data_IF_930807387227
#
_entry.id   IF_930807387227
#
_cell.length_a   1.000
_cell.length_b   1.000
_cell.length_c   1.000
_cell.angle_alpha   90.00
_cell.angle_beta   90.00
_cell.angle_gamma   90.00
#
_symmetry.space_group_name_H-M   'P 1'
#
loop_
_entity.id
_entity.type
_entity.pdbx_description
1 polymer ?
#
# COMPACT_ATOMS: atom_id res chain seq x y z
N UNK A 1 0.21 -30.17 13.30
CA UNK A 1 0.65 -29.38 13.05
C UNK A 1 0.98 -29.42 11.16
N UNK A 2 0.11 -28.88 10.28
CA UNK A 2 0.35 -28.87 8.90
C UNK A 2 1.77 -27.76 8.69
N UNK A 3 2.55 -28.65 8.11
CA UNK A 3 3.57 -28.26 7.38
C UNK A 3 3.48 -27.81 5.53
N UNK A 4 4.22 -25.93 5.73
CA UNK A 4 4.13 -25.91 4.49
C UNK A 4 5.55 -25.46 3.81
N UNK A 5 6.52 -25.90 3.51
CA UNK A 5 7.70 -25.36 2.74
C UNK A 5 7.41 -24.59 1.70
N UNK A 6 8.30 -23.02 1.87
CA UNK A 6 8.02 -22.22 0.82
C UNK A 6 9.64 -22.11 0.41
N UNK A 7 9.81 -22.35 -0.75
CA UNK A 7 11.29 -22.00 -1.47
C UNK A 7 11.34 -20.99 -1.95
N UNK A 8 12.40 -20.22 -1.62
CA UNK A 8 12.30 -18.83 -2.41
C UNK A 8 13.81 -18.45 -3.17
N UNK A 9 14.41 -19.78 -3.73
CA UNK A 9 15.06 -19.65 -4.89
C UNK A 9 16.60 -18.50 -4.09
N UNK A 10 17.34 -18.55 -5.07
CA UNK A 10 18.48 -17.57 -5.15
C UNK A 10 18.06 -16.15 -5.69
N UNK A 11 16.69 -15.80 -5.54
CA UNK A 11 16.25 -14.86 -5.97
C UNK A 11 15.53 -13.88 -4.53
N UNK A 12 15.41 -12.67 -4.43
CA UNK A 12 15.43 -12.05 -3.16
C UNK A 12 13.31 -11.82 -3.20
N UNK A 13 12.68 -12.72 -2.43
CA UNK A 13 11.36 -12.21 -2.06
C UNK A 13 11.44 -11.65 -0.74
N UNK A 14 10.94 -10.29 -0.77
CA UNK A 14 10.23 -10.03 0.43
C UNK A 14 9.02 -10.97 0.61
N UNK A 15 9.01 -11.81 1.66
CA UNK A 15 7.43 -11.94 1.89
C UNK A 15 6.42 -10.91 1.76
N UNK A 16 5.25 -11.40 1.75
CA UNK A 16 3.95 -10.33 1.78
C UNK A 16 3.54 -10.51 2.74
N UNK A 17 3.53 -9.91 3.66
CA UNK A 17 1.97 -9.86 4.89
C UNK A 17 1.04 -8.47 4.58
N UNK A 18 -0.19 -8.93 4.36
CA UNK A 18 -1.10 -7.49 4.12
C UNK A 18 -1.53 -7.01 5.61
N UNK A 19 -1.26 -6.09 5.55
CA UNK A 19 -1.82 -5.34 6.80
C UNK A 19 -3.04 -5.60 7.39
N UNK A 20 -4.03 -6.25 6.50
CA UNK A 20 -5.27 -6.56 7.25
C UNK A 20 -5.16 -7.92 8.03
N UNK A 21 -3.93 -8.98 7.52
CA UNK A 21 -3.49 -9.75 8.13
C UNK A 21 -3.18 -9.29 9.77
N UNK A 22 -3.41 -8.19 9.59
CA UNK A 22 -3.30 -7.27 10.81
C UNK A 22 -4.61 -6.82 11.42
N UNK A 23 -5.33 -6.30 10.91
CA UNK A 23 -6.33 -4.94 10.70
C UNK A 23 -7.47 -5.54 11.55
N UNK A 24 -7.90 -7.27 11.07
CA UNK A 24 -9.13 -7.59 11.62
C UNK A 24 -8.69 -7.78 12.86
N UNK A 25 -8.06 -8.04 13.89
CA UNK A 25 -7.97 -8.57 14.92
C UNK A 25 -7.02 -7.41 15.90
N UNK A 26 -7.79 -5.78 15.99
CA UNK A 26 -6.68 -5.32 17.10
C UNK A 26 -5.58 -5.34 17.18
N UNK A 27 -4.84 -5.12 16.61
CA UNK A 27 -2.84 -5.58 16.15
C UNK A 27 -2.25 -4.62 17.33
N UNK A 28 -2.13 -6.41 18.18
CA UNK A 28 -0.88 -6.63 18.77
C UNK A 28 -0.07 -6.71 17.91
N UNK A 29 1.25 -6.15 17.91
CA UNK A 29 2.56 -6.55 16.74
C UNK A 29 2.59 -7.89 16.99
N UNK A 30 3.33 -8.85 16.14
CA UNK A 30 3.95 -10.08 15.98
C UNK A 30 4.82 -10.10 17.39
N UNK A 31 4.90 -10.56 18.16
CA UNK A 31 5.79 -11.21 19.01
C UNK A 31 7.20 -11.76 18.35
N UNK A 32 8.46 -10.94 18.53
CA UNK A 32 9.51 -11.39 18.14
C UNK A 32 10.53 -12.35 19.18
N UNK A 33 10.82 -13.78 18.62
CA UNK A 33 11.56 -14.82 19.11
C UNK A 33 13.10 -14.66 18.53
N UNK A 34 14.14 -14.25 19.34
CA UNK A 34 16.04 -14.90 18.29
C UNK A 34 16.33 -15.76 19.32
N UNK A 35 16.09 -16.74 18.72
CA UNK A 35 16.96 -18.08 19.55
C UNK A 35 17.83 -18.99 18.60
N UNK A 36 19.09 -18.70 19.64
CA UNK A 36 20.57 -19.55 18.78
C UNK A 36 20.15 -20.82 18.32
N UNK A 37 18.84 -21.69 18.89
CA UNK A 37 19.06 -22.81 19.17
C UNK A 37 18.50 -23.34 17.82
N UNK A 38 19.04 -24.81 16.68
CA UNK A 38 17.47 -25.26 15.66
C UNK A 38 16.11 -24.70 16.39
N UNK A 39 15.54 -24.49 15.12
CA UNK A 39 14.00 -24.33 15.61
C UNK A 39 13.18 -25.40 15.25
N UNK A 40 13.93 -26.43 14.77
CA UNK A 40 13.13 -27.98 14.25
C UNK A 40 14.22 -28.93 14.92
N UNK A 41 13.72 -30.00 15.18
CA UNK A 41 14.39 -31.33 15.56
C UNK A 41 14.90 -31.84 14.47
N UNK A 42 15.89 -33.13 13.90
CA UNK A 42 15.57 -33.72 13.24
C UNK A 42 14.87 -34.86 12.56
N UNK A 43 13.67 -34.24 13.16
CA UNK A 43 12.35 -35.23 12.60
C UNK A 43 11.46 -34.07 12.07
N UNK A 44 11.86 -32.72 12.02
CA UNK A 44 11.08 -31.75 11.52
C UNK A 44 10.21 -31.29 12.63
N UNK A 45 9.85 -31.86 14.09
CA UNK A 45 9.36 -31.17 15.09
C UNK A 45 9.80 -29.64 15.77
N UNK A 46 9.20 -29.10 15.76
CA UNK A 46 9.36 -27.44 16.70
C UNK A 46 9.75 -28.21 18.22
N UNK A 47 10.91 -27.50 18.12
CA UNK A 47 11.78 -27.87 19.23
C UNK A 47 11.26 -27.59 20.21
N UNK A 48 11.67 -28.41 21.52
CA UNK A 48 11.03 -28.47 22.69
C UNK A 48 11.39 -26.69 23.56
N UNK A 49 12.47 -25.95 23.24
CA UNK A 49 12.76 -24.22 23.80
C UNK A 49 12.09 -23.59 22.56
N UNK A 50 11.73 -24.00 21.33
CA UNK A 50 10.70 -23.17 20.40
C UNK A 50 9.39 -23.01 21.43
N UNK A 51 8.89 -24.10 21.57
CA UNK A 51 7.53 -24.48 22.22
C UNK A 51 7.36 -24.05 23.43
N UNK A 52 8.40 -23.64 24.48
CA UNK A 52 8.39 -23.38 25.43
C UNK A 52 8.46 -21.64 25.52
N UNK A 53 8.80 -21.39 24.72
CA UNK A 53 9.34 -19.85 24.03
C UNK A 53 8.10 -19.13 23.60
N UNK A 54 7.44 -19.97 22.33
CA UNK A 54 6.17 -19.32 22.21
C UNK A 54 4.70 -19.70 23.34
N UNK A 55 4.67 -20.55 24.24
CA UNK A 55 3.73 -20.80 25.12
C UNK A 55 3.80 -19.37 26.28
N UNK A 56 5.45 -18.90 26.28
CA UNK A 56 5.59 -17.69 26.86
C UNK A 56 5.09 -16.87 26.33
N UNK A 57 5.40 -16.05 24.79
CA UNK A 57 4.81 -15.10 24.26
C UNK A 57 3.48 -15.44 24.23
N UNK A 58 3.21 -16.32 24.36
CA UNK A 58 1.17 -16.37 23.76
C UNK A 58 0.71 -16.09 25.56
N UNK A 59 1.45 -16.67 26.34
CA UNK A 59 1.17 -16.13 27.65
C UNK A 59 1.04 -14.29 28.23
N UNK A 60 2.54 -13.93 27.71
CA UNK A 60 2.14 -12.39 27.68
C UNK A 60 1.12 -11.30 27.11
N UNK A 61 1.15 -12.19 25.62
CA UNK A 61 0.51 -11.31 24.65
C UNK A 61 -0.73 -12.18 23.61
N UNK A 62 -1.70 -13.47 24.62
CA UNK A 62 -2.74 -14.10 24.36
C UNK A 62 -3.81 -13.93 22.85
N UNK A 63 -3.36 -12.73 22.78
CA UNK A 63 -4.33 -12.04 21.71
C UNK A 63 -3.39 -11.38 20.16
N UNK A 64 -2.10 -12.02 20.34
CA UNK A 64 -0.95 -11.80 19.68
C UNK A 64 -1.28 -12.74 17.72
N UNK A 65 -1.79 -12.13 16.88
CA UNK A 65 -1.93 -12.26 15.69
C UNK A 65 -1.36 -13.31 15.08
N UNK A 66 0.15 -13.44 15.08
CA UNK A 66 1.50 -14.45 15.23
C UNK A 66 2.71 -14.01 16.19
N UNK A 67 3.31 -14.94 16.07
CA UNK A 67 4.95 -14.94 16.73
C UNK A 67 5.72 -15.47 15.36
N UNK A 68 6.66 -14.69 15.36
CA UNK A 68 8.17 -14.71 14.38
C UNK A 68 8.80 -14.95 15.26
N UNK A 69 9.35 -16.67 14.68
CA UNK A 69 10.86 -17.15 15.36
C UNK A 69 12.26 -17.03 14.22
N UNK A 70 12.89 -16.64 14.92
CA UNK A 70 14.39 -16.73 14.16
C UNK A 70 15.48 -17.33 15.16
N UNK A 71 16.43 -18.29 14.09
CA UNK A 71 17.73 -18.17 14.81
C UNK A 71 19.24 -16.86 13.77
N UNK A 72 18.27 -17.08 12.86
CA UNK A 72 19.09 -15.92 11.57
C UNK A 72 19.43 -17.07 10.51
N UNK A 73 19.57 -18.43 11.09
CA UNK A 73 19.57 -19.36 9.51
C UNK A 73 17.92 -19.56 9.01
N UNK A 74 17.23 -19.81 10.14
CA UNK A 74 15.96 -19.82 9.88
C UNK A 74 14.94 -18.86 10.60
N UNK A 75 13.57 -18.68 9.51
CA UNK A 75 12.53 -17.93 10.06
C UNK A 75 11.11 -18.71 10.05
N UNK A 76 11.07 -18.82 11.31
CA UNK A 76 9.03 -19.45 11.21
C UNK A 76 8.53 -18.56 11.78
N UNK A 77 7.09 -18.58 10.62
CA UNK A 77 5.72 -17.42 10.99
C UNK A 77 4.67 -18.37 12.06
N UNK A 78 4.87 -18.47 13.63
CA UNK A 78 3.64 -19.47 14.07
C UNK A 78 2.16 -18.22 14.10
N UNK A 79 1.15 -19.15 13.76
CA UNK A 79 0.10 -18.15 13.66
C UNK A 79 -0.51 -19.34 14.88
N UNK A 80 -1.02 -18.42 16.29
CA UNK A 80 -1.99 -19.18 16.93
C UNK A 80 -3.14 -19.54 16.45
N UNK A 81 -3.83 -20.49 17.40
CA UNK A 81 -5.03 -21.07 16.83
C UNK A 81 -6.29 -19.84 17.06
N UNK A 82 -7.26 -19.76 16.07
CA UNK A 82 -7.99 -18.71 15.92
C UNK A 82 -9.73 -19.71 15.74
N UNK A 83 -10.59 -18.81 15.79
CA UNK A 83 -11.90 -19.07 15.42
C UNK A 83 -12.14 -20.43 14.06
N UNK A 84 -11.59 -19.57 13.59
CA UNK A 84 -11.73 -19.15 11.81
C UNK A 84 -10.24 -20.89 11.40
N UNK A 85 -9.67 -20.94 12.45
CA UNK A 85 -8.35 -22.26 12.54
C UNK A 85 -8.20 -22.69 13.60
N UNK A 86 -8.97 -23.80 14.13
CA UNK A 86 -8.67 -23.91 15.32
C UNK A 86 -7.44 -24.94 15.70
N UNK A 87 -6.34 -25.07 14.72
CA UNK A 87 -5.09 -26.29 14.79
C UNK A 87 -4.32 -24.87 14.71
N UNK A 88 -3.07 -25.06 15.48
CA UNK A 88 -2.15 -24.01 15.57
C UNK A 88 -1.67 -24.29 13.57
N UNK A 89 -0.96 -22.87 13.14
CA UNK A 89 -0.34 -22.96 11.52
C UNK A 89 0.93 -22.50 11.78
N UNK A 90 2.23 -23.15 10.47
CA UNK A 90 3.45 -21.97 11.10
C UNK A 90 3.69 -22.48 9.24
N UNK A 91 4.43 -21.40 9.21
CA UNK A 91 5.16 -21.08 7.85
C UNK A 91 6.89 -21.00 8.29
N UNK A 92 7.26 -21.90 7.63
CA UNK A 92 8.87 -21.71 7.86
C UNK A 92 9.75 -21.35 6.31
N UNK A 93 10.50 -20.42 6.41
CA UNK A 93 11.18 -19.87 5.29
C UNK A 93 12.44 -20.32 5.61
N UNK A 94 13.49 -21.17 4.99
CA UNK A 94 14.44 -21.49 4.86
C UNK A 94 15.46 -20.58 4.70
N UNK A 95 16.19 -20.04 5.24
CA UNK A 95 17.41 -19.07 4.49
C UNK A 95 18.85 -19.16 5.07
N UNK A 96 19.67 -19.09 3.25
CA UNK A 96 20.98 -18.89 3.58
C UNK A 96 21.70 -17.69 3.83
N UNK A 97 20.66 -16.66 3.65
CA UNK A 97 21.30 -15.53 4.09
C UNK A 97 20.52 -15.21 5.04
N UNK A 98 21.27 -14.73 6.15
CA UNK A 98 21.41 -14.41 7.32
C UNK A 98 20.90 -12.62 7.52
N UNK A 99 21.43 -12.00 6.29
CA UNK A 99 20.59 -10.72 6.00
C UNK A 99 18.98 -10.41 5.53
N UNK A 100 18.22 -11.64 5.06
CA UNK A 100 17.06 -11.21 5.32
C UNK A 100 16.53 -12.02 6.29
N UNK A 101 17.11 -12.65 7.01
CA UNK A 101 16.58 -13.20 8.66
C UNK A 101 16.25 -11.36 9.14
N UNK A 102 17.59 -10.82 9.57
CA UNK A 102 17.58 -9.67 9.69
C UNK A 102 16.78 -8.47 9.30
N UNK A 103 16.93 -8.66 7.99
CA UNK A 103 15.70 -7.17 7.01
C UNK A 103 14.29 -7.87 7.77
N UNK A 104 14.13 -8.81 7.84
CA UNK A 104 12.06 -9.38 8.20
C UNK A 104 12.32 -9.02 9.47
N UNK A 105 13.13 -9.20 10.74
CA UNK A 105 13.06 -8.61 12.04
C UNK A 105 13.25 -7.28 12.13
N UNK A 106 13.80 -6.61 11.62
CA UNK A 106 14.22 -5.20 11.18
C UNK A 106 12.49 -4.31 10.92
N UNK A 107 12.19 -4.67 10.13
CA UNK A 107 10.98 -4.41 9.06
C UNK A 107 9.71 -5.04 10.15
N UNK A 108 9.94 -5.95 10.47
CA UNK A 108 8.68 -5.95 11.41
C UNK A 108 8.70 -5.50 12.92
N UNK A 109 9.31 -5.23 13.09
CA UNK A 109 9.94 -4.38 14.52
C UNK A 109 9.67 -3.42 14.31
N UNK A 110 10.26 -2.76 13.04
CA UNK A 110 9.91 -1.21 12.56
C UNK A 110 7.94 -0.84 12.60
N UNK A 111 7.57 -2.05 11.95
CA UNK A 111 6.11 -2.23 11.66
C UNK A 111 5.29 -2.02 13.02
N UNK A 112 5.83 -3.07 14.12
CA UNK A 112 6.09 -2.72 15.59
C UNK A 112 5.44 -1.51 16.24
N UNK A 113 6.99 -0.95 16.13
CA UNK A 113 7.10 0.69 16.42
C UNK A 113 6.20 1.84 15.73
N UNK A 114 6.38 1.49 14.66
CA UNK A 114 5.11 2.39 13.32
C UNK A 114 3.51 2.20 13.94
N UNK A 115 3.39 2.91 15.02
CA UNK A 115 1.79 3.24 15.11
C UNK A 115 1.45 4.01 13.84
N UNK A 116 0.51 2.50 12.72
CA UNK A 116 0.45 3.10 11.18
C UNK A 116 -0.62 4.02 11.60
N UNK A 117 -1.07 4.98 12.50
CA UNK A 117 -2.62 5.98 13.11
C UNK A 117 -1.98 7.28 12.40
N UNK A 118 -1.21 7.41 11.35
CA UNK A 118 -0.82 8.35 10.72
C UNK A 118 -0.38 8.68 9.17
N UNK A 119 -1.41 9.35 8.27
CA UNK A 119 -0.84 10.42 6.87
C UNK A 119 0.32 10.93 7.00
N UNK A 120 1.43 10.79 6.06
CA UNK A 120 2.23 11.50 6.12
C UNK A 120 2.15 12.65 5.58
N UNK A 121 0.79 13.35 5.07
CA UNK A 121 0.18 14.77 5.04
C UNK A 121 -0.28 15.42 6.28
N UNK A 122 1.24 16.64 6.51
CA UNK A 122 -0.03 17.60 7.26
C UNK A 122 -0.59 17.81 6.84
N UNK A 123 -1.88 17.83 6.81
CA UNK A 123 -3.27 19.05 6.75
C UNK A 123 -2.85 20.28 7.31
N UNK A 124 -3.04 21.13 6.44
CA UNK A 124 -2.78 22.67 7.59
C UNK A 124 -3.64 22.28 8.97
N UNK A 125 -2.89 22.18 10.14
CA UNK A 125 -3.38 21.74 11.31
C UNK A 125 -4.46 23.32 11.24
N UNK A 126 -5.83 22.36 10.74
CA UNK A 126 -7.01 23.18 11.31
C UNK A 126 -7.19 23.12 12.40
N UNK A 127 -6.56 23.51 13.81
CA UNK A 127 -6.89 23.62 14.53
C UNK A 127 -8.02 23.02 15.26
N UNK A 128 -8.11 21.32 15.52
CA UNK A 128 -9.39 20.81 15.99
C UNK A 128 -10.26 21.44 17.19
N UNK A 129 -10.59 22.64 16.80
CA UNK A 129 -12.03 22.78 17.49
C UNK A 129 -13.16 21.97 17.31
N UNK A 130 -13.34 21.07 18.15
CA UNK A 130 -14.09 19.87 17.90
C UNK A 130 -15.83 20.42 17.82
N UNK A 131 -15.98 21.46 17.32
CA UNK A 131 -16.67 22.26 16.96
C UNK A 131 -17.05 22.85 15.63
N UNK A 132 -15.83 22.90 14.42
CA UNK A 132 -15.71 23.19 13.19
C UNK A 132 -16.63 22.35 12.78
N UNK A 133 -18.07 22.86 12.50
CA UNK A 133 -18.82 21.93 11.74
C UNK A 133 -17.70 21.62 10.46
N UNK A 134 -17.40 20.86 9.87
CA UNK A 134 -16.92 20.92 8.33
C UNK A 134 -18.70 20.34 7.33
N UNK A 135 -19.53 21.03 7.72
CA UNK A 135 -20.30 21.67 7.43
C UNK A 135 -19.81 22.42 6.03
N UNK A 136 -18.91 21.59 5.04
CA UNK A 136 -19.04 22.01 3.63
C UNK A 136 -19.86 23.07 2.83
N UNK A 137 -20.07 23.79 2.19
CA UNK A 137 -21.04 24.93 1.46
C UNK A 137 -22.28 24.02 1.47
N UNK A 138 -23.30 24.68 2.53
CA UNK A 138 -24.52 24.31 3.09
C UNK A 138 -25.03 23.72 0.84
N UNK A 139 -25.30 22.10 1.06
CA UNK A 139 -26.04 21.72 -0.11
C UNK A 139 -27.41 22.55 -0.08
N UNK A 140 -27.69 23.25 -1.43
CA UNK A 140 -28.98 23.80 -2.00
C UNK A 140 -30.18 22.11 -1.70
N UNK A 141 -31.08 22.51 -0.63
CA UNK A 141 -32.09 21.85 -0.25
C UNK A 141 -33.06 21.83 -1.43
N UNK A 142 -32.55 22.75 -2.92
CA UNK A 142 -33.39 22.66 -4.31
C UNK A 142 -32.93 22.12 -5.17
N UNK A 143 -31.52 21.97 -4.65
CA UNK A 143 -31.14 21.45 -5.76
C UNK A 143 -31.80 19.75 -6.00
N UNK A 144 -32.41 19.40 -7.33
CA UNK A 144 -32.38 18.12 -7.82
C UNK A 144 -31.42 17.20 -7.70
N UNK A 145 -31.81 16.14 -7.25
CA UNK A 145 -30.14 15.24 -7.57
C UNK A 145 -30.84 14.56 -9.07
N UNK A 146 -29.59 14.41 -9.71
CA UNK A 146 -29.25 14.12 -10.94
C UNK A 146 -29.65 12.14 -10.97
N UNK A 147 -30.12 12.39 -12.05
CA UNK A 147 -30.41 10.58 -12.47
C UNK A 147 -28.92 9.78 -12.43
N UNK A 148 -29.40 8.18 -11.72
CA UNK A 148 -28.46 7.18 -11.74
C UNK A 148 -28.16 7.07 -13.31
N UNK A 149 -28.95 7.91 -14.09
CA UNK A 149 -27.79 7.53 -15.71
C UNK A 149 -27.38 8.53 -15.67
N UNK A 150 -27.55 10.05 -15.46
CA UNK A 150 -26.57 11.03 -15.33
C UNK A 150 -25.46 10.97 -14.63
N UNK A 151 -25.57 10.73 -13.42
CA UNK A 151 -24.44 9.89 -12.55
C UNK A 151 -23.38 9.05 -13.26
N UNK A 152 -23.95 7.97 -13.93
CA UNK A 152 -22.96 6.80 -14.73
C UNK A 152 -22.68 7.59 -15.86
N UNK A 153 -22.77 8.61 -16.63
CA UNK A 153 -22.48 9.16 -17.32
C UNK A 153 -21.24 10.28 -17.51
N UNK A 154 -21.41 10.93 -15.86
CA UNK A 154 -20.76 12.09 -15.26
C UNK A 154 -19.83 11.60 -14.69
N UNK A 155 -19.46 10.50 -13.52
CA UNK A 155 -19.26 10.34 -12.52
C UNK A 155 -18.23 8.69 -13.13
N UNK A 156 -16.85 8.72 -13.22
CA UNK A 156 -16.21 8.23 -12.99
C UNK A 156 -14.89 7.44 -11.97
N UNK A 157 -15.00 8.43 -11.00
CA UNK A 157 -14.32 7.84 -9.71
C UNK A 157 -14.92 8.94 -8.29
N UNK A 158 -14.08 8.49 -7.50
CA UNK A 158 -14.80 8.42 -6.06
C UNK A 158 -14.60 10.14 -5.99
N UNK A 159 -13.66 10.67 -6.34
CA UNK A 159 -13.24 11.77 -6.30
C UNK A 159 -14.47 12.90 -6.97
N UNK A 160 -15.18 12.33 -8.07
CA UNK A 160 -16.15 13.19 -8.75
C UNK A 160 -17.34 13.35 -8.00
N UNK A 161 -17.44 12.79 -6.35
CA UNK A 161 -18.44 13.22 -5.21
C UNK A 161 -18.33 13.98 -4.41
N UNK A 162 -19.37 15.13 -4.08
CA UNK A 162 -18.86 15.78 -3.41
C UNK A 162 -19.43 15.00 -1.85
N UNK A 163 -18.34 14.28 -1.38
CA UNK A 163 -18.34 13.12 -0.13
C UNK A 163 -18.76 14.00 1.56
N UNK A 164 -18.71 15.77 1.21
CA UNK A 164 -19.49 15.91 2.66
C UNK A 164 -20.62 15.82 2.45
N UNK A 165 -21.10 16.17 1.30
CA UNK A 165 -22.79 16.24 0.91
C UNK A 165 -23.33 14.10 1.21
N UNK A 166 -22.35 13.66 0.67
CA UNK A 166 -22.65 12.17 1.24
C UNK A 166 -22.73 11.61 2.55
N UNK A 167 -21.94 12.31 3.11
CA UNK A 167 -22.06 12.34 4.84
C UNK A 167 -23.27 12.47 5.36
N UNK A 168 -23.72 14.20 4.84
CA UNK A 168 -24.96 14.77 5.66
C UNK A 168 -26.27 14.78 4.26
N UNK A 169 -26.35 13.88 3.33
CA UNK A 169 -27.54 13.83 3.08
C UNK A 169 -27.52 12.37 2.16
N UNK A 170 -28.70 11.65 3.10
CA UNK A 170 -28.38 9.91 2.51
C UNK A 170 -29.21 9.44 1.29
N UNK A 171 -29.85 10.57 0.66
CA UNK A 171 -30.09 9.86 -0.62
C UNK A 171 -29.11 10.63 -1.58
N UNK A 172 -28.33 11.15 -1.57
CA UNK A 172 -27.31 10.99 -2.09
C UNK A 172 -26.16 10.11 -2.13
N UNK A 173 -25.94 9.83 -0.59
CA UNK A 173 -25.23 8.43 -0.14
C UNK A 173 -26.10 7.28 -0.80
N UNK A 174 -27.23 7.19 -0.60
CA UNK A 174 -27.69 5.58 -1.72
C UNK A 174 -27.50 6.03 -2.87
N UNK A 175 -27.47 7.07 -3.87
CA UNK A 175 -27.15 7.24 -5.10
C UNK A 175 -25.76 6.47 -5.44
N UNK A 176 -24.45 7.25 -4.65
CA UNK A 176 -23.30 6.60 -4.51
C UNK A 176 -23.25 5.52 -4.60
N UNK A 177 -23.81 4.69 -3.63
CA UNK A 177 -23.79 3.21 -3.15
C UNK A 177 -24.36 2.38 -4.65
N UNK A 178 -25.25 2.78 -5.21
CA UNK A 178 -25.72 1.79 -6.15
C UNK A 178 -24.96 2.57 -7.62
N UNK A 179 -24.58 3.80 -7.44
CA UNK A 179 -23.13 3.70 -8.92
C UNK A 179 -22.44 3.17 -8.52
N UNK A 180 -21.61 3.31 -6.98
CA UNK A 180 -20.34 2.40 -7.10
C UNK A 180 -20.64 0.51 -7.14
N UNK A 181 -22.09 0.45 -6.46
CA UNK A 181 -22.35 -1.26 -6.64
C UNK A 181 -22.36 -1.71 -8.46
N UNK A 182 -22.67 -0.83 -8.98
CA UNK A 182 -23.06 -1.07 -10.26
C UNK A 182 -21.46 -0.93 -11.15
N UNK A 183 -20.50 0.17 -11.03
CA UNK A 183 -19.61 0.34 -11.19
C UNK A 183 -18.21 -0.82 -10.96
N UNK A 184 -18.84 -1.51 -9.69
CA UNK A 184 -17.48 -2.44 -9.40
C UNK A 184 -18.18 -3.93 -10.20
N UNK A 185 -18.89 -3.90 -10.56
CA UNK A 185 -19.99 -5.28 -11.06
C UNK A 185 -19.39 -5.16 -12.64
N UNK A 186 -19.11 -3.75 -13.37
CA UNK A 186 -19.26 -3.50 -14.79
C UNK A 186 -17.37 -3.26 -15.23
N UNK A 187 -16.41 -2.94 -14.09
CA UNK A 187 -15.78 -2.66 -14.91
C UNK A 187 -14.42 -3.97 -13.85
N UNK A 188 -13.29 -4.48 -14.40
CA UNK A 188 -12.11 -4.95 -14.13
C UNK A 188 -11.31 -4.33 -13.24
N UNK A 189 -11.07 -5.02 -11.94
CA UNK A 189 -9.83 -4.21 -11.63
C UNK A 189 -8.29 -4.16 -12.33
N UNK A 190 -8.21 -5.56 -13.07
CA UNK A 190 -7.27 -5.42 -14.08
C UNK A 190 -8.08 -4.48 -15.62
N UNK A 191 -7.14 -2.88 -15.18
CA UNK A 191 -7.43 -2.37 -16.06
C UNK A 191 -6.93 -1.87 -17.32
N UNK A 192 -5.88 -2.87 -17.51
CA UNK A 192 -5.00 -2.71 -18.61
C UNK A 192 -3.90 -4.55 -19.07
N UNK A 193 -4.19 -4.57 -20.05
CA UNK A 193 -3.64 -6.44 -20.35
C UNK A 193 -2.20 -6.22 -21.21
N UNK A 194 -1.42 -7.11 -21.30
CA UNK A 194 -0.13 -7.63 -21.67
C UNK A 194 -0.48 -7.23 -23.20
N UNK A 195 1.02 -6.49 -23.57
CA UNK A 195 0.88 -6.04 -24.77
C UNK A 195 -0.35 -4.40 -25.52
N UNK A 196 -0.93 -4.51 -23.97
CA UNK A 196 -1.57 -2.68 -24.14
C UNK A 196 -0.94 -1.72 -24.07
N UNK A 197 -1.34 -0.39 -25.00
CA UNK A 197 -0.04 0.69 -24.71
C UNK A 197 -0.94 1.75 -23.82
N UNK A 198 -0.74 2.42 -22.47
CA UNK A 198 -1.05 3.59 -22.34
C UNK A 198 -0.21 4.58 -22.47
N UNK A 199 -0.88 5.50 -22.68
CA UNK A 199 -0.44 7.20 -22.78
C UNK A 199 -0.61 8.09 -21.38
N UNK A 200 0.48 8.54 -21.26
CA UNK A 200 0.87 9.57 -19.99
C UNK A 200 1.20 10.28 -20.09
N UNK A 201 0.31 11.77 -19.62
CA UNK A 201 0.97 13.18 -19.08
C UNK A 201 1.91 12.89 -18.08
N UNK A 202 2.78 14.05 -17.87
CA UNK A 202 4.29 13.82 -17.00
C UNK A 202 4.10 14.96 -15.93
N UNK A 203 3.78 14.53 -14.48
CA UNK A 203 3.93 15.80 -13.91
C UNK A 203 2.49 16.34 -13.30
N UNK A 204 0.95 15.61 -14.05
CA UNK A 204 -0.47 16.27 -13.62
C UNK A 204 -1.07 15.30 -12.58
N UNK A 205 -0.82 15.66 -11.71
CA UNK A 205 -1.12 15.14 -10.37
C UNK A 205 -2.83 15.89 -10.08
N UNK A 206 -3.74 16.30 -10.88
CA UNK A 206 -4.93 16.64 -10.79
C UNK A 206 -4.78 17.66 -9.69
N UNK A 207 -4.13 17.67 -8.81
CA UNK A 207 -3.78 18.40 -7.53
C UNK A 207 -2.61 19.20 -7.55
N UNK A 208 -2.68 20.35 -6.80
CA UNK A 208 -1.36 21.35 -7.12
C UNK A 208 -0.75 21.07 -5.29
N UNK A 209 -0.05 19.77 -5.59
CA UNK A 209 0.87 19.39 -5.04
C UNK A 209 1.93 20.17 -4.03
N UNK A 210 2.13 21.46 -4.63
CA UNK A 210 2.87 22.03 -4.10
C UNK A 210 2.74 22.55 -2.67
N UNK A 211 1.70 22.94 -2.37
CA UNK A 211 1.04 23.14 -0.82
C UNK A 211 1.37 22.30 0.01
N UNK A 212 1.96 20.99 -0.18
CA UNK A 212 1.66 20.15 0.65
C UNK A 212 3.00 19.82 0.90
N UNK A 213 3.57 19.79 2.17
CA UNK A 213 4.90 19.48 2.88
C UNK A 213 5.03 18.20 3.37
N UNK A 214 6.22 17.62 3.26
CA UNK A 214 6.13 16.83 4.44
C UNK A 214 6.39 16.75 5.95
N UNK A 215 5.64 16.35 6.63
CA UNK A 215 5.64 16.41 7.69
C UNK A 215 7.08 16.77 8.43
N UNK A 216 7.81 15.48 8.10
CA UNK A 216 9.20 14.84 9.11
C UNK A 216 9.89 14.67 7.47
N UNK A 217 10.70 15.84 7.15
CA UNK A 217 11.84 15.87 5.83
C UNK A 217 12.74 14.62 6.54
N UNK A 218 12.94 13.51 5.51
CA UNK A 218 14.01 12.67 6.84
C UNK A 218 15.38 13.20 5.65
N UNK A 219 16.02 13.37 6.97
CA UNK A 219 17.48 13.91 6.93
C UNK A 219 18.37 12.63 6.89
N UNK A 220 18.73 12.79 5.65
CA UNK A 220 19.89 11.20 5.40
C UNK A 220 21.25 11.70 6.57
N UNK A 221 21.43 12.97 6.81
CA UNK A 221 22.54 13.42 7.66
C UNK A 221 22.20 12.62 9.12
N UNK A 222 21.25 12.26 9.33
CA UNK A 222 20.62 11.58 10.95
C UNK A 222 21.10 9.91 10.64
N UNK A 223 21.58 9.51 9.62
CA UNK A 223 21.80 7.90 9.24
C UNK A 223 23.27 7.59 10.00
N UNK A 224 23.26 7.02 10.94
CA UNK A 224 24.51 6.54 11.39
C UNK A 224 25.61 5.90 10.02
N UNK A 225 26.92 6.57 10.27
CA UNK A 225 27.79 6.64 9.62
C UNK A 225 27.91 4.99 8.97
N UNK A 226 27.70 4.54 9.52
CA UNK A 226 27.92 2.61 9.40
C UNK A 226 26.37 2.27 7.94
N UNK A 227 25.58 2.65 8.44
CA UNK A 227 24.37 2.89 7.98
C UNK A 227 24.83 3.45 6.57
N UNK A 228 24.84 4.49 6.21
CA UNK A 228 25.03 5.36 5.27
C UNK A 228 26.03 4.76 4.32
N UNK A 229 27.29 4.13 5.09
CA UNK A 229 28.07 3.52 4.09
C UNK A 229 28.05 2.22 3.71
N UNK A 230 26.80 1.63 4.23
CA UNK A 230 26.58 0.52 3.69
C UNK A 230 25.33 0.74 2.68
N UNK A 231 24.18 1.82 2.65
CA UNK A 231 23.66 2.22 1.40
C UNK A 231 24.63 3.12 0.61
N UNK A 232 25.48 3.05 0.70
CA UNK A 232 25.94 3.93 -0.30
C UNK A 232 26.77 2.40 -1.41
N UNK A 233 27.36 1.15 -0.81
CA UNK A 233 27.58 0.31 -1.35
C UNK A 233 26.85 -0.43 -1.84
N UNK A 234 25.26 -0.37 -1.53
CA UNK A 234 24.45 -1.01 -2.50
C UNK A 234 23.95 -0.39 -2.95
N UNK A 235 24.07 1.14 -3.40
CA UNK A 235 23.28 1.97 -4.35
C UNK A 235 23.50 1.19 -5.70
N UNK A 236 22.01 1.01 -6.85
CA UNK A 236 22.22 0.73 -7.88
C UNK A 236 22.18 1.75 -8.61
N UNK A 237 22.86 1.66 -9.90
CA UNK A 237 22.29 3.03 -11.15
C UNK A 237 20.61 2.72 -11.16
N UNK A 238 20.19 3.98 -11.34
CA UNK A 238 18.71 4.40 -12.38
C UNK A 238 18.72 3.24 -13.65
N UNK A 239 17.32 2.45 -13.66
CA UNK A 239 17.39 1.76 -15.09
C UNK A 239 17.37 2.68 -16.27
N UNK A 240 16.42 4.12 -15.98
CA UNK A 240 16.39 5.00 -16.88
C UNK A 240 17.79 6.07 -17.08
N UNK A 241 18.40 5.77 -16.57
CA UNK A 241 20.11 6.28 -16.52
C UNK A 241 21.07 5.70 -17.34
N UNK A 242 20.72 4.42 -16.86
CA UNK A 242 21.94 3.45 -17.69
C UNK A 242 21.04 3.02 -19.05
N UNK A 243 19.78 3.15 -19.27
CA UNK A 243 19.21 3.03 -20.63
C UNK A 243 19.51 4.42 -21.23
N UNK A 244 20.20 5.52 -20.88
CA UNK A 244 20.49 6.86 -21.52
C UNK A 244 19.28 7.96 -21.79
N UNK A 245 17.76 7.19 -20.83
CA UNK A 245 16.55 8.24 -20.95
C UNK A 245 16.09 8.76 -19.95
N UNK A 246 16.84 8.58 -18.86
CA UNK A 246 16.32 9.48 -17.55
C UNK A 246 16.51 10.70 -18.05
N UNK A 247 17.26 11.63 -18.33
CA UNK A 247 16.85 13.06 -18.57
C UNK A 247 16.20 13.45 -19.37
N UNK A 248 15.60 12.69 -20.17
CA UNK A 248 14.57 13.15 -21.29
C UNK A 248 13.03 12.57 -20.93
N UNK A 249 13.02 11.49 -19.93
CA UNK A 249 11.83 11.16 -19.14
C UNK A 249 11.87 12.53 -18.50
N UNK A 250 12.49 13.23 -17.37
CA UNK A 250 12.51 13.82 -16.31
C UNK A 250 12.08 15.26 -17.21
N UNK A 251 12.15 15.46 -18.46
CA UNK A 251 11.98 16.88 -18.76
C UNK A 251 10.31 16.57 -20.14
N UNK A 252 9.90 15.46 -19.88
CA UNK A 252 8.56 15.13 -20.69
C UNK A 252 7.61 15.77 -20.37
N UNK A 253 7.23 15.98 -21.65
CA UNK A 253 5.52 16.72 -21.51
C UNK A 253 4.06 15.19 -21.29
N UNK A 254 4.81 14.04 -22.04
CA UNK A 254 4.55 12.91 -22.21
C UNK A 254 4.86 11.46 -22.40
N UNK A 255 4.84 10.70 -21.99
CA UNK A 255 5.17 9.02 -22.68
C UNK A 255 4.25 8.40 -22.93
N UNK A 256 4.13 7.30 -23.14
CA UNK A 256 3.70 5.89 -23.65
C UNK A 256 4.65 4.81 -22.82
N UNK A 257 3.66 3.63 -22.21
CA UNK A 257 4.32 1.98 -22.10
C UNK A 257 3.58 1.62 -22.61
N UNK A 258 4.19 0.24 -22.88
CA UNK A 258 3.53 -0.68 -23.43
C UNK A 258 3.67 -1.84 -21.93
N UNK A 259 2.36 -2.68 -21.63
CA UNK A 259 2.62 -3.74 -20.50
C UNK A 259 2.76 -4.72 -21.20
N UNK A 260 3.87 -5.31 -19.90
CA UNK A 260 4.59 -6.88 -20.39
C UNK A 260 3.70 -7.83 -19.32
N UNK A 261 3.55 -7.54 -18.47
CA UNK A 261 2.22 -8.04 -17.58
C UNK A 261 1.69 -7.25 -16.03
N UNK A 262 0.60 -8.70 -15.68
CA UNK A 262 0.17 -8.10 -14.01
C UNK A 262 1.02 -8.62 -13.23
N UNK A 263 1.76 -7.88 -12.54
CA UNK A 263 2.30 -8.47 -11.43
C UNK A 263 1.41 -8.42 -10.49
N UNK A 264 0.53 -7.69 -10.10
CA UNK A 264 -0.38 -7.39 -8.83
C UNK A 264 -1.43 -7.41 -8.86
N UNK A 265 -3.05 -8.18 -8.91
CA UNK A 265 -4.16 -7.48 -8.85
C UNK A 265 -4.88 -6.85 -8.17
N UNK A 266 -4.06 -5.88 -7.18
CA UNK A 266 -4.83 -5.72 -6.01
C UNK A 266 -4.24 -5.37 -4.87
N UNK A 267 -4.09 -3.99 -3.86
CA UNK A 267 -4.17 -4.64 -2.34
C UNK A 267 -5.09 -5.00 -1.77
N UNK A 268 -5.51 -5.68 -0.51
CA UNK A 268 -6.86 -5.91 0.08
C UNK A 268 -7.94 -4.85 -0.44
N UNK A 269 -7.72 -3.18 -0.19
CA UNK A 269 -8.54 -2.91 -0.88
C UNK A 269 -9.03 -2.62 -2.13
N UNK A 270 -8.46 -3.37 -2.67
CA UNK A 270 -8.27 -3.91 -4.02
C UNK A 270 -8.27 -2.50 -5.22
N UNK A 271 -7.84 -1.67 -4.48
CA UNK A 271 -7.52 0.18 -5.34
C UNK A 271 -6.44 0.20 -6.06
N UNK A 272 -5.70 -0.96 -6.20
CA UNK A 272 -4.01 -0.69 -7.14
C UNK A 272 -3.87 -1.85 -7.80
N UNK A 273 -3.57 -1.58 -8.61
CA UNK A 273 -2.98 -2.70 -9.99
C UNK A 273 -1.21 -2.35 -10.29
N UNK A 274 -0.53 -3.43 -10.12
CA UNK A 274 0.90 -3.16 -10.66
C UNK A 274 1.45 -4.02 -11.64
N UNK A 275 1.87 -3.83 -12.34
CA UNK A 275 1.99 -3.90 -13.57
C UNK A 275 3.49 -4.09 -14.16
N UNK A 276 3.88 -5.05 -14.89
CA UNK A 276 5.40 -5.19 -15.78
C UNK A 276 5.34 -4.01 -16.94
N UNK A 277 6.10 -3.31 -17.25
CA UNK A 277 5.78 -2.64 -18.75
C UNK A 277 7.45 -1.79 -18.99
N UNK A 278 7.47 -1.06 -19.89
CA UNK A 278 9.05 -0.60 -20.71
C UNK A 278 7.93 0.85 -21.67
N UNK A 279 8.57 1.91 -21.41
CA UNK A 279 8.44 2.77 -22.45
C UNK A 279 8.59 2.53 -23.70
N UNK A 280 7.92 2.95 -24.06
CA UNK A 280 7.75 3.02 -26.18
C UNK A 280 8.31 4.09 -26.54
N UNK A 281 7.65 5.33 -26.43
CA UNK A 281 8.01 6.58 -26.54
C UNK A 281 7.97 7.71 -25.60
N UNK A 282 8.24 8.79 -25.56
CA UNK A 282 8.54 10.27 -24.72
C UNK A 282 8.64 10.85 -25.89
N UNK A 283 7.63 11.92 -25.50
CA UNK A 283 7.08 12.97 -26.67
C UNK A 283 6.91 12.53 -27.95
N UNK A 284 6.35 11.64 -28.24
CA UNK A 284 6.36 10.82 -29.20
C UNK A 284 7.40 10.43 -30.50
N UNK A 285 8.66 10.16 -29.20
CA UNK A 285 9.86 10.09 -29.94
C UNK A 285 10.29 8.44 -29.21
N UNK A 286 10.68 7.75 -30.14
CA UNK A 286 10.75 5.84 -29.68
C UNK A 286 11.70 6.05 -28.84
N UNK A 287 12.05 5.62 -27.95
CA UNK A 287 12.89 4.72 -26.76
C UNK A 287 13.30 3.70 -26.50
N UNK A 288 14.56 3.28 -26.10
CA UNK A 288 14.60 1.62 -25.67
C UNK A 288 14.37 2.05 -24.42
N UNK A 289 14.10 1.46 -23.69
CA UNK A 289 13.66 1.34 -22.02
C UNK A 289 13.77 -0.03 -21.56
N UNK A 290 14.53 -0.21 -20.11
CA UNK A 290 14.68 -1.36 -19.71
C UNK A 290 12.90 -1.87 -19.05
N UNK A 291 12.69 -3.14 -18.44
CA UNK A 291 11.27 -3.21 -17.84
C UNK A 291 11.62 -2.42 -16.46
N UNK A 292 10.20 -2.06 -16.44
CA UNK A 292 9.68 -0.90 -15.28
C UNK A 292 8.48 -1.47 -14.45
N UNK A 293 8.56 -1.30 -13.30
CA UNK A 293 7.28 -1.68 -12.67
C UNK A 293 6.00 0.13 -12.75
N UNK A 294 4.96 -0.13 -12.89
CA UNK A 294 3.88 0.56 -12.83
C UNK A 294 2.69 0.54 -12.15
N UNK A 295 2.71 1.30 -11.26
CA UNK A 295 1.44 1.20 -10.24
C UNK A 295 -0.10 2.21 -10.26
N UNK A 296 -1.04 1.30 -10.50
CA UNK A 296 -2.02 2.12 -11.29
C UNK A 296 -3.49 2.50 -9.74
N UNK A 297 -3.81 3.54 -9.31
CA UNK A 297 -4.79 3.31 -8.54
C UNK A 297 -6.33 3.69 -9.00
N UNK A 298 -7.27 2.72 -8.93
CA UNK A 298 -8.16 2.46 -9.53
C UNK A 298 -9.20 2.30 -8.29
N UNK A 299 -9.84 3.74 -8.12
CA UNK A 299 -10.72 3.87 -6.68
C UNK A 299 -12.24 2.92 -6.86
N UNK A 300 -12.67 2.73 -8.02
CA UNK A 300 -13.42 2.31 -8.20
C UNK A 300 -13.90 0.67 -8.38
N UNK A 301 -12.38 0.07 -8.23
CA UNK A 301 -12.03 -1.08 -7.24
C UNK A 301 -11.95 -1.38 -5.81
N UNK A 302 -12.26 -0.21 -4.75
CA UNK A 302 -12.35 -0.21 -3.66
C UNK A 302 -13.08 -1.69 -3.46
N UNK A 303 -13.09 -1.77 -2.21
CA UNK A 303 -13.95 -2.91 -1.52
C UNK A 303 -14.72 -2.29 -0.27
N UNK A 304 -16.17 -1.94 -0.69
CA UNK A 304 -16.96 -1.17 0.56
C UNK A 304 -17.15 -2.60 1.36
N UNK A 305 -17.21 -2.69 2.62
CA UNK A 305 -17.54 -4.05 3.38
C UNK A 305 -19.25 -3.02 3.46
N UNK A 306 -20.13 -2.98 3.03
CA UNK A 306 -21.49 -3.22 3.54
C UNK A 306 -22.18 -4.93 2.94
N UNK A 307 -22.34 -4.94 4.69
CA UNK A 307 -23.12 -5.80 4.76
C UNK A 307 -23.72 -5.92 5.03
N UNK A 308 -24.68 -7.28 3.89
CA UNK A 308 -25.97 -7.49 3.44
C UNK A 308 -26.64 -7.37 4.30
N UNK A 309 -26.69 -7.24 5.62
CA UNK A 309 -28.11 -7.34 6.85
C UNK A 309 -28.78 -6.22 6.67
N UNK A 310 -29.98 -6.16 5.95
CA UNK A 310 -30.79 -5.48 5.16
C UNK A 310 -31.55 -4.34 6.45
N UNK A 311 -31.05 -4.36 7.46
CA UNK A 311 -31.38 -4.00 8.61
C UNK A 311 -30.90 -2.62 9.10
N UNK A 312 -29.52 -2.81 8.75
CA UNK A 312 -28.19 -1.80 9.05
C UNK A 312 -28.20 -0.55 7.94
N UNK A 313 -29.02 -0.48 6.89
CA UNK A 313 -28.59 0.38 5.83
C UNK A 313 -29.27 1.63 6.23
N UNK A 314 -30.70 1.03 7.13
CA UNK A 314 -31.42 2.04 7.54
C UNK A 314 -30.59 3.39 8.65
N UNK A 315 -29.47 2.97 8.70
CA UNK A 315 -29.24 3.52 10.32
C UNK A 315 -28.42 4.89 9.08
N UNK A 316 -28.84 6.19 9.82
CA UNK A 316 -28.16 7.23 9.02
C UNK A 316 -26.46 7.29 9.48
N UNK A 317 -25.76 7.12 10.49
CA UNK A 317 -24.57 6.70 11.25
C UNK A 317 -23.96 5.81 10.86
N UNK A 318 -24.46 4.44 10.33
CA UNK A 318 -23.89 3.51 9.14
C UNK A 318 -23.11 3.74 8.11
N UNK A 319 -24.12 4.34 7.05
CA UNK A 319 -23.55 5.17 5.64
C UNK A 319 -22.18 6.09 6.14
N UNK A 320 -22.41 7.20 6.57
CA UNK A 320 -21.28 7.97 7.36
C UNK A 320 -20.07 7.45 7.47
N UNK A 321 -20.49 5.82 8.48
CA UNK A 321 -19.00 5.24 9.39
C UNK A 321 -18.33 4.40 7.92
N UNK A 322 -19.30 4.05 6.95
CA UNK A 322 -18.82 3.42 5.46
C UNK A 322 -18.07 4.40 5.08
N UNK A 323 -18.62 5.47 4.85
CA UNK A 323 -18.09 6.77 3.43
C UNK A 323 -16.87 6.86 4.58
N UNK A 324 -16.88 7.00 5.74
CA UNK A 324 -14.93 7.29 6.10
C UNK A 324 -14.30 6.34 5.98
N UNK A 325 -13.91 5.30 5.02
CA UNK A 325 -13.68 4.44 4.79
C UNK A 325 -12.88 4.78 3.41
N UNK A 326 -13.75 5.13 2.61
CA UNK A 326 -14.13 5.61 1.32
C UNK A 326 -12.34 6.44 0.88
N UNK A 327 -11.67 5.52 0.00
CA UNK A 327 -10.06 6.13 -0.27
C UNK A 327 -10.51 7.08 -1.53
N UNK A 328 -9.32 7.58 -1.95
CA UNK A 328 -9.46 8.29 -3.26
C UNK A 328 -7.89 7.84 -3.59
N UNK A 329 -8.31 7.76 -5.14
CA UNK A 329 -6.80 7.18 -5.75
C UNK A 329 -5.88 8.29 -6.14
N UNK A 330 -6.05 9.08 -5.98
CA UNK A 330 -5.05 10.72 -6.00
C UNK A 330 -4.88 10.60 -4.64
N UNK A 331 -5.76 10.64 -3.95
CA UNK A 331 -4.68 10.87 -2.31
C UNK A 331 -3.69 9.58 -1.98
N UNK A 332 -3.90 8.44 -2.36
CA UNK A 332 -3.25 7.30 -2.11
C UNK A 332 -1.58 7.50 -3.62
N UNK A 333 -1.70 7.75 -4.27
CA UNK A 333 -0.81 8.39 -4.76
C UNK A 333 -0.16 9.40 -4.30
N UNK A 334 -0.39 10.54 -3.87
CA UNK A 334 0.02 11.91 -3.57
C UNK A 334 0.63 11.15 -1.93
N UNK A 335 0.52 10.21 -1.50
CA UNK A 335 1.12 9.91 -0.15
C UNK A 335 2.53 9.22 -0.43
N UNK A 336 1.92 8.42 -1.54
CA UNK A 336 3.20 7.54 -2.03
C UNK A 336 4.37 8.25 -2.75
N UNK A 337 4.50 9.57 -3.17
CA UNK A 337 4.86 10.71 -3.98
C UNK A 337 5.62 11.06 -2.98
N UNK A 338 4.91 11.91 -1.57
CA UNK A 338 5.27 12.28 -0.48
C UNK A 338 6.80 11.18 0.36
N UNK A 339 6.32 10.10 0.45
CA UNK A 339 6.92 8.75 1.04
C UNK A 339 8.38 8.56 0.32
N UNK A 340 8.41 8.71 -1.62
CA UNK A 340 9.20 8.74 -2.02
C UNK A 340 10.47 10.14 -2.21
N UNK A 341 9.31 11.53 -2.09
CA UNK A 341 10.14 12.32 -1.61
C UNK A 341 11.21 12.87 -0.41
N UNK A 342 10.36 11.80 0.38
CA UNK A 342 11.24 11.55 1.99
C UNK A 342 12.45 11.00 2.14
N UNK A 343 12.19 9.40 1.01
CA UNK A 343 13.19 8.25 0.99
C UNK A 343 14.25 9.03 -0.40
N UNK A 344 14.19 10.32 -0.97
CA UNK A 344 15.03 10.85 -1.98
C UNK A 344 16.09 9.90 -2.16
N UNK A 345 17.17 10.43 -1.13
CA UNK A 345 18.26 10.10 -0.73
C UNK A 345 19.05 8.63 -0.59
N UNK A 346 18.07 8.04 -0.23
CA UNK A 346 18.17 6.44 0.12
C UNK A 346 17.53 5.42 -1.31
N UNK A 347 16.84 6.18 -2.04
CA UNK A 347 16.21 5.25 -3.63
C UNK A 347 17.43 5.04 -4.46
N UNK A 348 17.00 3.86 -5.22
CA UNK A 348 18.63 2.85 -5.43
C UNK A 348 18.73 2.11 -5.23
N UNK A 349 18.89 1.98 -3.54
CA UNK A 349 19.23 1.01 -2.75
C UNK A 349 18.27 -0.01 -1.97
N UNK A 350 17.84 -0.42 -0.96
CA UNK A 350 16.61 -0.79 -0.48
C UNK A 350 15.84 -0.19 -1.03
N UNK A 351 15.35 0.93 -1.13
CA UNK A 351 14.11 1.34 -1.70
C UNK A 351 14.24 1.43 -3.52
N UNK A 352 13.47 1.23 -3.67
CA UNK A 352 13.33 1.69 -5.56
C UNK A 352 13.15 2.80 -5.77
N UNK A 353 13.94 3.27 -7.24
CA UNK A 353 13.94 4.49 -8.21
C UNK A 353 12.77 4.50 -8.52
N UNK A 354 12.22 5.31 -8.13
CA UNK A 354 10.82 6.36 -7.97
C UNK A 354 10.70 7.14 -9.22
N UNK A 355 10.38 6.60 -10.29
CA UNK A 355 10.62 8.23 -11.21
C UNK A 355 8.89 9.48 -11.40
N UNK A 356 8.09 9.43 -10.24
CA UNK A 356 7.22 10.21 -10.21
C UNK A 356 5.25 9.54 -10.27
N UNK A 357 4.38 10.50 -9.94
CA UNK A 357 3.23 10.51 -9.99
C UNK A 357 2.88 10.96 -11.77
N UNK A 358 2.00 10.42 -12.32
CA UNK A 358 1.71 10.78 -14.01
C UNK A 358 0.21 9.97 -14.15
N UNK A 359 -0.60 10.72 -14.63
CA UNK A 359 -1.75 10.81 -14.94
C UNK A 359 -2.13 10.18 -16.39
N UNK A 360 -2.34 9.02 -16.28
CA UNK A 360 -2.84 7.85 -17.27
C UNK A 360 -3.64 7.79 -18.15
N UNK A 361 -4.47 7.86 -19.96
CA UNK A 361 -5.48 7.24 -20.26
C UNK A 361 -5.44 5.97 -20.27
N UNK A 362 -6.30 5.48 -20.42
CA UNK A 362 -6.82 3.78 -20.41
C UNK A 362 -6.90 3.77 -22.17
N UNK A 363 -7.46 2.44 -22.41
CA UNK A 363 -7.83 2.31 -23.65
C UNK A 363 -9.52 2.59 -23.85
N UNK A 364 -10.02 2.66 -22.88
CA UNK A 364 -11.64 2.64 -22.81
C UNK A 364 -11.46 4.69 -22.00
N UNK A 365 -10.59 5.37 -22.45
CA UNK A 365 -10.70 6.86 -22.40
C UNK A 365 -10.57 7.06 -20.79
N UNK A 366 -10.85 6.21 -20.20
CA UNK A 366 -10.66 6.71 -18.67
C UNK A 366 -8.92 7.18 -18.27
N UNK A 367 -9.12 7.81 -16.82
CA UNK A 367 -7.72 8.33 -16.90
C UNK A 367 -7.66 8.07 -15.39
N UNK A 368 -6.42 7.74 -14.96
CA UNK A 368 -5.95 7.00 -14.20
C UNK A 368 -4.60 8.33 -13.15
N UNK A 369 -4.14 8.07 -12.08
CA UNK A 369 -3.14 8.42 -11.14
C UNK A 369 -2.29 6.71 -11.21
N UNK A 370 -1.07 7.50 -11.41
CA UNK A 370 -0.24 6.04 -11.28
C UNK A 370 1.06 6.66 -11.04
N UNK A 371 1.89 5.63 -10.33
CA UNK A 371 3.34 5.42 -10.02
C UNK A 371 4.45 4.76 -11.10
N UNK A 372 5.56 5.74 -10.92
CA UNK A 372 6.12 4.75 -12.23
C UNK A 372 8.02 4.22 -11.31
N UNK A 373 8.35 3.37 -11.30
CA UNK A 373 9.08 2.50 -10.11
C UNK A 373 10.30 2.11 -11.18
N UNK A 374 11.27 2.01 -10.75
CA UNK A 374 12.17 0.55 -11.56
C UNK A 374 12.11 -0.68 -10.89
N UNK A 375 11.77 -1.13 -12.57
CA UNK A 375 11.59 -3.04 -12.52
C UNK A 375 12.62 -3.63 -11.50
N UNK A 376 12.17 -4.03 -9.67
CA UNK A 376 13.48 -4.73 -8.90
C UNK A 376 12.46 -5.59 -8.89
N UNK A 377 12.77 -6.89 -9.81
CA UNK A 377 12.28 -8.42 -10.00
C UNK A 377 12.01 -9.02 -8.90
N UNK A 378 12.73 -8.38 -7.61
CA UNK A 378 12.50 -9.14 -6.20
C UNK A 378 11.80 -8.13 -5.57
N UNK A 379 11.17 -7.08 -5.46
CA UNK A 379 10.36 -6.43 -4.41
C UNK A 379 8.60 -5.69 -4.66
N UNK A 380 8.18 -7.00 -5.77
CA UNK A 380 6.71 -6.82 -5.89
C UNK A 380 5.89 -6.97 -4.76
N UNK A 381 6.61 -7.67 -3.80
CA UNK A 381 6.04 -7.98 -2.54
C UNK A 381 6.30 -7.26 -1.47
N UNK A 382 7.43 -6.31 -1.29
CA UNK A 382 8.10 -5.36 -0.74
C UNK A 382 6.76 -4.17 -0.92
N UNK A 383 6.61 -3.72 -1.93
CA UNK A 383 6.05 -2.62 -2.45
C UNK A 383 4.27 -2.84 -1.62
N UNK A 384 4.12 -3.82 -1.89
CA UNK A 384 2.51 -3.98 -0.96
C UNK A 384 3.09 -3.90 0.41
N UNK A 385 3.58 -3.91 0.93
CA UNK A 385 3.97 -4.15 2.36
C UNK A 385 4.27 -2.71 2.84
N UNK A 386 4.62 -1.67 1.71
CA UNK A 386 4.77 -0.01 2.40
C UNK A 386 3.41 0.58 1.98
N UNK A 387 2.91 -0.42 1.38
CA UNK A 387 1.14 0.10 0.77
C UNK A 387 0.31 -0.34 2.15
N UNK A 388 0.02 -1.22 2.72
CA UNK A 388 -0.45 -1.21 3.85
C UNK A 388 -0.97 -0.73 5.01
N UNK A 389 0.00 0.43 5.30
CA UNK A 389 -0.10 1.28 6.51
C UNK A 389 -0.88 2.11 6.40
N UNK A 390 -1.90 2.56 5.79
CA UNK A 390 -2.02 4.02 5.86
C UNK A 390 -3.68 4.11 5.96
N UNK A 391 -4.32 4.50 7.12
CA UNK A 391 -6.30 4.74 7.16
C UNK A 391 -5.83 4.83 8.74
N UNK A 392 -6.90 6.40 8.95
CA UNK A 392 -7.16 6.56 10.42
C UNK A 392 -8.07 6.43 11.44
N UNK A 393 -8.50 6.89 12.09
CA UNK A 393 -7.17 7.97 13.49
C UNK A 393 -7.43 7.54 14.41
N UNK A 394 -6.69 8.97 15.26
CA UNK A 394 -7.04 9.73 16.72
C UNK A 394 -5.46 9.56 17.88
N UNK A 395 -4.74 10.53 17.71
CA UNK A 395 -4.00 11.04 18.68
C UNK A 395 -2.94 10.46 19.59
N UNK A 396 -1.91 10.66 19.54
CA UNK A 396 -0.62 10.79 20.76
C UNK A 396 0.79 11.47 20.35
N UNK A 397 1.03 12.31 21.64
CA UNK A 397 2.40 12.70 21.38
C UNK A 397 3.56 11.81 21.48
N UNK A 398 4.85 11.71 20.90
CA UNK A 398 5.63 10.61 20.54
C UNK A 398 6.74 11.57 21.43
N UNK A 399 7.06 10.93 22.54
CA UNK A 399 8.31 11.12 23.18
C UNK A 399 9.34 9.92 23.01
N UNK A 400 10.44 10.39 22.37
CA UNK A 400 11.46 9.46 21.87
C UNK A 400 12.56 8.88 23.49
N UNK A 401 12.64 7.57 23.61
CA UNK A 401 13.57 7.27 24.16
C UNK A 401 14.25 6.46 23.50
N UNK A 402 15.29 6.68 23.80
CA UNK A 402 17.24 6.11 22.93
C UNK A 402 17.26 4.85 23.18
#
# INVERSE_FOLDING_TARGET
>A
MEYRAIDFGEYFFGGTFFADDFVKDRITAPIFLCMPDALFDSKGKVSSRVQYALSKALQYQPKTPSVIVSNLNELVVFFPPTWRAPEPRFERVSTTQHGLALQVLTTACLFRELHFTVLYLNYPDFDVVSDLNLAGPPNDPHQELPSDEELLLTHRRNSDFDFVALIHDQARALQFIRWYDLIRKCFSKVVAHPGNTLSAVTNEAGMDISEFQSIYPYDASELPSDTAARLATIHRESPLAAAGVQDQFKQSKSFTVEIDDVIAEGSEYGICTVYRCHLTSIDGRLVLSPNLCLKLFDDRSQSFHIDDEDDLFLREDYIAECLKGAVFGELLSANEVFAYDKLASVQGTIIPWFYGMHLFTLPDGMVLYMDFYSNISTLGNLMIGIQSCYSFPDTLEMRILC
#
